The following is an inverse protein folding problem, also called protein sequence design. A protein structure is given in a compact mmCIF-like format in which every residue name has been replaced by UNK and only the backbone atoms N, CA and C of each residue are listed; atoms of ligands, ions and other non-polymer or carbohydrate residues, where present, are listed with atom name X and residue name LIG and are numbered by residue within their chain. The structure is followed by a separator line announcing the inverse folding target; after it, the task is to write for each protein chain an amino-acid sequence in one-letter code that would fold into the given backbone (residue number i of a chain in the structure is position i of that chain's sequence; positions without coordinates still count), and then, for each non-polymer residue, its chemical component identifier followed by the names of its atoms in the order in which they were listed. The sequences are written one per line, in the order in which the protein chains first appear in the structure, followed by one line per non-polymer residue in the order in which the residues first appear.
data_IF_641950099506
#
_entry.id   IF_641950099506
#
_cell.length_a   1.000
_cell.length_b   1.000
_cell.length_c   1.000
_cell.angle_alpha   90.00
_cell.angle_beta   90.00
_cell.angle_gamma   90.00
#
_symmetry.space_group_name_H-M   'P 1'
#
loop_
_entity.id
_entity.type
_entity.pdbx_description
1 polymer ?
#
# COMPACT_ATOMS: atom_id res chain seq x y z
N UNK A 1 -7.11 29.79 -4.64
CA UNK A 1 -8.61 29.55 -5.52
C UNK A 1 -9.85 30.11 -4.84
N UNK A 2 -10.24 30.53 -5.79
CA UNK A 2 -11.76 30.96 -4.77
C UNK A 2 -12.34 29.06 -4.22
N UNK A 3 -12.91 29.66 -2.96
CA UNK A 3 -13.78 29.02 -2.31
C UNK A 3 -14.64 27.85 -2.95
N UNK A 4 -15.06 28.67 -3.89
CA UNK A 4 -16.06 27.70 -4.47
C UNK A 4 -15.04 26.27 -5.03
N UNK A 5 -14.10 26.84 -6.09
CA UNK A 5 -13.60 25.31 -7.04
C UNK A 5 -13.78 24.68 -5.38
N UNK A 6 -12.64 24.92 -4.74
CA UNK A 6 -12.00 23.75 -3.63
C UNK A 6 -13.11 23.16 -3.04
N UNK A 7 -14.37 23.63 -2.77
CA UNK A 7 -15.42 22.75 -2.06
C UNK A 7 -15.76 21.72 -3.69
N UNK A 8 -15.69 22.31 -5.11
CA UNK A 8 -15.95 21.76 -6.05
C UNK A 8 -15.30 20.30 -6.80
N UNK A 9 -14.15 20.47 -6.31
CA UNK A 9 -12.93 19.89 -6.27
C UNK A 9 -13.31 18.24 -5.33
N UNK A 10 -13.42 19.24 -4.19
CA UNK A 10 -13.54 17.49 -2.86
C UNK A 10 -14.68 17.15 -2.83
N UNK A 11 -15.35 17.85 -3.06
CA UNK A 11 -16.81 16.98 -3.23
C UNK A 11 -17.03 16.05 -4.73
N UNK A 12 -16.87 16.30 -5.72
CA UNK A 12 -16.59 15.10 -6.59
C UNK A 12 -15.38 14.37 -6.68
N UNK A 13 -14.18 14.50 -5.73
CA UNK A 13 -13.35 13.67 -5.47
C UNK A 13 -14.27 12.62 -4.58
N UNK A 14 -14.83 12.82 -3.61
CA UNK A 14 -15.34 11.99 -2.72
C UNK A 14 -16.17 10.97 -3.13
N UNK A 15 -17.21 11.92 -4.01
CA UNK A 15 -18.49 11.13 -4.65
C UNK A 15 -17.54 9.66 -5.20
N UNK A 16 -16.51 10.20 -6.49
CA UNK A 16 -15.96 9.37 -7.02
C UNK A 16 -15.22 8.24 -6.45
N UNK A 17 -14.40 8.85 -5.31
CA UNK A 17 -13.41 7.68 -4.61
C UNK A 17 -14.83 6.97 -4.16
N UNK A 18 -15.96 6.75 -3.78
CA UNK A 18 -16.56 6.00 -3.14
C UNK A 18 -17.55 5.32 -4.39
N UNK A 19 -17.37 5.72 -5.80
CA UNK A 19 -17.83 5.47 -6.73
C UNK A 19 -19.59 5.47 -6.79
N UNK A 20 -20.08 6.79 -5.91
CA UNK A 20 -21.55 6.90 -6.22
C UNK A 20 -21.82 7.80 -7.15
N UNK A 21 -22.84 7.58 -8.04
CA UNK A 21 -23.72 8.60 -8.74
C UNK A 21 -23.99 9.80 -8.34
N UNK A 22 -24.42 10.80 -8.62
CA UNK A 22 -25.14 11.60 -8.07
C UNK A 22 -26.73 11.31 -8.01
N UNK A 23 -27.33 10.78 -8.55
CA UNK A 23 -28.56 9.99 -7.92
C UNK A 23 -28.00 9.42 -6.32
N UNK A 24 -27.04 8.40 -6.56
CA UNK A 24 -26.78 7.46 -5.41
C UNK A 24 -26.59 8.27 -4.13
N UNK A 25 -25.99 9.77 -4.50
CA UNK A 25 -25.75 10.47 -3.52
C UNK A 25 -26.78 11.49 -2.83
N UNK A 26 -27.38 12.05 -3.99
CA UNK A 26 -28.68 12.37 -3.52
C UNK A 26 -29.55 11.41 -2.34
N UNK A 27 -29.74 9.92 -2.64
CA UNK A 27 -30.20 9.16 -2.02
C UNK A 27 -29.80 8.99 -1.03
N UNK A 28 -28.45 8.80 -0.37
CA UNK A 28 -27.50 8.64 1.13
C UNK A 28 -27.99 9.93 1.40
N UNK A 29 -28.01 11.19 0.97
CA UNK A 29 -28.08 12.32 2.01
C UNK A 29 -29.59 12.42 2.39
N UNK A 30 -30.60 11.48 2.07
CA UNK A 30 -31.93 11.31 2.55
C UNK A 30 -32.41 12.66 1.78
N UNK A 31 -32.20 12.67 0.14
CA UNK A 31 -33.09 13.83 -0.77
C UNK A 31 -33.09 15.38 -0.16
N UNK A 32 -32.06 15.81 0.66
CA UNK A 32 -31.88 16.69 1.20
C UNK A 32 -31.46 18.10 -0.05
N UNK A 33 -30.97 17.52 -1.49
CA UNK A 33 -30.75 18.43 -2.10
C UNK A 33 -31.07 17.50 -3.36
N UNK A 34 -31.28 18.48 -4.84
CA UNK A 34 -31.81 17.60 -5.96
C UNK A 34 -30.26 17.16 -6.47
N UNK A 35 -30.54 16.32 -7.47
CA UNK A 35 -29.55 16.21 -8.69
C UNK A 35 -28.52 17.54 -9.33
N UNK A 36 -29.47 18.35 -9.80
CA UNK A 36 -29.47 19.25 -10.42
C UNK A 36 -28.49 20.37 -8.99
N UNK A 37 -28.93 20.75 -8.09
CA UNK A 37 -27.82 21.26 -7.16
C UNK A 37 -26.59 20.52 -6.98
N UNK A 38 -26.43 19.18 -6.15
CA UNK A 38 -25.02 18.44 -6.84
C UNK A 38 -24.39 18.73 -7.71
N UNK A 39 -25.01 18.87 -8.85
CA UNK A 39 -24.34 18.93 -10.10
C UNK A 39 -23.54 20.39 -10.22
N UNK A 40 -24.20 21.47 -9.80
CA UNK A 40 -23.91 22.72 -9.68
C UNK A 40 -22.81 23.13 -8.89
N UNK A 41 -22.95 22.44 -7.36
CA UNK A 41 -21.76 22.48 -6.57
C UNK A 41 -20.13 21.99 -6.89
N UNK A 42 -20.73 20.42 -7.79
CA UNK A 42 -19.50 19.96 -8.40
C UNK A 42 -18.33 20.25 -9.52
N UNK A 43 -19.54 21.65 -9.87
CA UNK A 43 -19.23 22.44 -11.61
C UNK A 43 -18.77 23.65 -10.65
N UNK A 44 -18.83 24.00 -9.15
CA UNK A 44 -18.27 25.35 -8.98
C UNK A 44 -19.24 26.45 -8.99
N UNK A 45 -20.49 26.43 -10.06
CA UNK A 45 -21.53 26.90 -10.14
C UNK A 45 -22.65 27.70 -8.96
N UNK A 46 -22.58 26.88 -7.90
CA UNK A 46 -23.39 27.42 -6.60
C UNK A 46 -22.72 26.86 -5.64
N UNK A 47 -22.31 27.39 -4.30
CA UNK A 47 -21.83 26.88 -3.34
C UNK A 47 -22.79 26.10 -2.17
N UNK A 48 -22.61 25.03 -1.22
CA UNK A 48 -23.97 24.06 -0.62
C UNK A 48 -23.75 25.01 0.68
N UNK A 49 -25.34 25.69 1.35
CA UNK A 49 -25.64 25.97 2.18
C UNK A 49 -24.38 25.39 3.66
N UNK A 50 -24.45 25.80 4.87
CA UNK A 50 -23.69 24.89 5.89
C UNK A 50 -24.27 24.28 6.44
N UNK A 51 -25.63 23.88 5.96
CA UNK A 51 -26.49 22.73 6.59
C UNK A 51 -26.49 21.81 5.69
N UNK A 52 -26.26 21.80 4.51
CA UNK A 52 -25.90 20.72 3.12
C UNK A 52 -24.52 20.65 3.32
N UNK A 53 -23.18 21.58 3.79
CA UNK A 53 -22.11 21.25 3.45
C UNK A 53 -21.93 19.73 5.10
N UNK A 54 -22.51 20.43 6.31
CA UNK A 54 -22.80 19.66 7.28
C UNK A 54 -23.10 18.17 6.91
N UNK A 55 -24.37 18.03 6.47
CA UNK A 55 -25.08 16.71 5.84
C UNK A 55 -23.93 16.17 4.59
N UNK A 56 -23.25 16.79 3.62
CA UNK A 56 -22.20 15.98 3.03
C UNK A 56 -21.37 15.44 3.78
N UNK A 57 -20.35 16.07 4.64
CA UNK A 57 -19.52 15.87 5.47
C UNK A 57 -20.00 14.47 6.47
N UNK A 58 -21.31 14.58 6.91
CA UNK A 58 -21.59 13.35 7.61
C UNK A 58 -22.22 11.80 7.01
N UNK A 59 -22.60 12.17 5.37
CA UNK A 59 -22.56 11.15 4.31
C UNK A 59 -21.56 10.94 4.14
N UNK A 60 -20.35 11.52 3.94
CA UNK A 60 -19.10 11.01 3.45
C UNK A 60 -18.15 10.51 4.70
N UNK A 61 -18.37 10.37 5.96
CA UNK A 61 -17.78 10.80 7.06
C UNK A 61 -16.71 11.55 7.32
N UNK A 62 -16.62 12.41 7.15
CA UNK A 62 -15.17 13.74 7.00
C UNK A 62 -15.78 15.21 7.64
N UNK A 63 -15.22 15.39 8.42
CA UNK A 63 -15.13 16.93 8.49
C UNK A 63 -15.60 17.67 7.76
N UNK A 64 -16.60 19.16 7.70
CA UNK A 64 -17.18 20.49 7.02
C UNK A 64 -16.04 20.91 6.65
N UNK A 65 -14.76 20.86 7.74
CA UNK A 65 -13.59 21.57 7.10
C UNK A 65 -12.46 21.28 6.13
N UNK A 66 -13.49 19.76 5.43
CA UNK A 66 -12.37 19.06 4.62
C UNK A 66 -12.91 20.07 3.68
N UNK A 67 -13.85 20.61 3.03
CA UNK A 67 -14.47 20.65 1.67
C UNK A 67 -14.18 22.09 1.69
N UNK A 68 -13.78 22.48 2.78
CA UNK A 68 -12.85 24.19 3.06
C UNK A 68 -11.12 24.30 2.47
N UNK A 69 -10.99 23.18 2.71
CA UNK A 69 -8.73 23.29 3.17
C UNK A 69 -8.80 22.69 1.43
N UNK A 70 -7.82 24.11 1.23
CA UNK A 70 -7.61 23.77 -0.39
C UNK A 70 -6.18 22.35 -0.60
N UNK A 71 -6.69 21.55 -1.49
CA UNK A 71 -5.55 20.51 -1.76
C UNK A 71 -4.29 20.80 -1.56
N UNK A 72 -3.29 20.68 -0.82
CA UNK A 72 -1.63 21.22 -0.66
C UNK A 72 -0.93 19.99 -1.78
N UNK A 73 -1.21 18.19 -1.59
CA UNK A 73 -0.69 17.08 -2.39
C UNK A 73 -1.21 17.05 -3.86
N UNK A 74 -0.13 17.30 -4.46
CA UNK A 74 -0.22 16.85 -5.88
C UNK A 74 0.23 15.31 -6.36
N UNK A 75 -0.60 14.88 -7.11
CA UNK A 75 -0.73 13.54 -7.29
C UNK A 75 -0.60 13.09 -8.93
N UNK A 76 0.63 12.49 -8.72
CA UNK A 76 1.05 12.19 -10.47
C UNK A 76 1.44 10.79 -10.46
N UNK A 77 0.16 10.35 -11.30
CA UNK A 77 0.04 9.52 -11.30
C UNK A 77 1.39 8.54 -12.76
N UNK A 78 2.32 6.97 -12.32
CA UNK A 78 2.82 6.83 -13.12
C UNK A 78 2.32 5.13 -14.13
N UNK A 79 3.24 4.65 -14.81
CA UNK A 79 2.82 4.18 -15.85
C UNK A 79 1.12 3.55 -16.35
N UNK A 80 0.81 4.50 -15.97
CA UNK A 80 -0.93 4.15 -16.04
C UNK A 80 -1.27 4.06 -17.94
N UNK A 81 -0.77 3.86 -18.13
CA UNK A 81 -1.26 3.05 -20.09
C UNK A 81 -1.76 2.11 -20.05
N UNK A 82 -1.95 0.96 -18.63
CA UNK A 82 -2.41 -0.29 -18.80
C UNK A 82 -3.99 0.20 -18.39
N UNK A 83 -4.27 1.28 -17.63
CA UNK A 83 -5.53 1.07 -17.26
C UNK A 83 -6.87 2.08 -18.39
N UNK A 84 -6.03 1.77 -19.86
CA UNK A 84 -6.47 1.96 -21.18
C UNK A 84 -7.21 0.60 -20.96
N UNK A 85 -7.79 -0.33 -20.64
CA UNK A 85 -8.44 -1.77 -20.47
C UNK A 85 -10.06 -1.07 -19.76
N UNK A 86 -9.83 -0.11 -18.96
CA UNK A 86 -10.46 0.56 -18.28
C UNK A 86 -11.58 1.41 -18.52
N UNK A 87 -12.76 1.27 -17.84
CA UNK A 87 -13.37 2.04 -18.03
C UNK A 87 -13.28 3.20 -17.63
N UNK A 88 -13.71 4.69 -18.46
CA UNK A 88 -13.32 5.81 -17.70
C UNK A 88 -13.74 6.24 -16.34
N UNK A 89 -15.31 5.48 -16.11
CA UNK A 89 -16.06 5.45 -14.86
C UNK A 89 -14.88 4.72 -13.81
N UNK A 90 -14.39 3.62 -14.63
CA UNK A 90 -13.21 3.19 -12.89
C UNK A 90 -11.77 3.46 -12.84
N UNK A 91 -11.44 4.22 -13.87
CA UNK A 91 -10.39 4.93 -14.11
C UNK A 91 -10.20 6.24 -12.83
N UNK A 92 -11.51 7.21 -13.32
CA UNK A 92 -11.47 8.29 -12.49
C UNK A 92 -11.94 7.98 -10.80
N UNK A 93 -12.69 6.89 -10.79
CA UNK A 93 -13.06 6.34 -9.33
C UNK A 93 -11.66 5.63 -8.60
N UNK A 94 -10.65 4.94 -9.44
CA UNK A 94 -9.24 4.79 -8.82
C UNK A 94 -8.46 5.92 -8.29
N UNK A 95 -8.23 7.13 -9.57
CA UNK A 95 -7.32 8.33 -9.14
C UNK A 95 -8.01 8.82 -8.37
N UNK A 96 -9.12 9.30 -7.67
CA UNK A 96 -10.10 10.05 -6.78
C UNK A 96 -9.41 8.77 -5.62
N UNK A 97 -9.89 7.72 -5.79
CA UNK A 97 -9.21 6.92 -3.93
C UNK A 97 -8.19 7.26 -3.54
N UNK A 98 -7.08 7.02 -4.94
CA UNK A 98 -5.56 7.02 -4.49
C UNK A 98 -5.58 8.26 -4.13
N UNK A 99 -5.95 9.21 -4.66
CA UNK A 99 -5.04 11.13 -4.80
C UNK A 99 -6.02 11.17 -3.23
N UNK A 100 -7.07 10.79 -2.83
CA UNK A 100 -7.67 10.92 -1.31
C UNK A 100 -6.73 9.86 -0.50
N UNK A 101 -6.75 8.95 -0.36
CA UNK A 101 -5.42 8.00 0.31
C UNK A 101 -4.10 8.52 0.85
N UNK A 102 -3.28 9.07 -0.74
CA UNK A 102 -1.96 9.34 -0.58
C UNK A 102 -2.05 10.86 -0.02
N UNK A 103 -2.77 11.56 -0.16
CA UNK A 103 -3.29 13.42 0.37
C UNK A 103 -3.12 12.76 1.86
N UNK A 104 -4.20 11.76 2.40
CA UNK A 104 -4.03 11.86 3.98
C UNK A 104 -3.16 10.61 4.73
N UNK A 105 -2.22 10.23 3.80
CA UNK A 105 -0.77 9.44 4.28
C UNK A 105 0.30 10.60 4.28
N UNK A 106 0.58 11.71 3.86
CA UNK A 106 1.58 12.13 3.25
C UNK A 106 1.27 13.82 4.49
N UNK A 107 -0.09 14.06 4.54
CA UNK A 107 -0.31 14.36 5.39
C UNK A 107 -0.51 14.37 7.08
N UNK A 108 -0.18 12.97 7.45
CA UNK A 108 0.11 12.01 8.73
C UNK A 108 1.70 12.11 8.42
N UNK A 109 2.25 11.50 7.21
CA UNK A 109 3.88 11.91 7.28
C UNK A 109 4.23 13.19 8.19
N UNK A 110 3.56 14.32 7.25
CA UNK A 110 4.44 15.69 7.44
C UNK A 110 3.65 15.91 9.25
N UNK A 111 2.87 15.66 9.72
CA UNK A 111 2.27 15.66 11.04
C UNK A 111 2.68 15.10 11.87
N UNK A 112 3.47 13.70 11.82
CA UNK A 112 4.06 13.05 12.62
C UNK A 112 5.58 13.19 12.96
N UNK A 113 6.44 14.43 12.11
CA UNK A 113 7.64 14.37 12.08
C UNK A 113 8.11 13.31 11.44
N UNK A 114 8.14 12.53 10.10
CA UNK A 114 8.68 12.08 9.96
C UNK A 114 10.02 12.23 8.83
N UNK A 115 10.77 11.93 8.68
CA UNK A 115 12.17 12.60 8.08
C UNK A 115 12.05 13.03 6.80
N UNK A 116 11.45 14.50 6.49
CA UNK A 116 11.67 14.95 5.18
C UNK A 116 12.65 14.71 4.81
N UNK A 117 12.94 14.25 3.02
CA UNK A 117 14.23 14.27 2.36
C UNK A 117 14.34 12.86 2.11
N UNK A 118 13.48 11.87 2.58
CA UNK A 118 13.73 10.59 1.97
C UNK A 118 13.56 10.59 0.16
N UNK A 119 14.29 10.99 -1.05
CA UNK A 119 14.17 11.19 -2.16
C UNK A 119 13.57 9.76 -2.28
N UNK A 120 11.99 9.37 -3.19
CA UNK A 120 11.79 8.64 -3.60
C UNK A 120 12.73 7.78 -5.01
N UNK A 121 12.81 7.02 -5.11
CA UNK A 121 13.86 5.85 -6.22
C UNK A 121 13.27 6.54 -7.47
N UNK A 122 12.62 7.61 -7.72
CA UNK A 122 11.78 7.67 -9.15
C UNK A 122 12.11 7.95 -10.12
N UNK A 123 12.40 6.89 -11.56
CA UNK A 123 13.19 6.74 -12.48
C UNK A 123 14.97 7.03 -12.42
N UNK A 124 15.32 6.15 -11.59
CA UNK A 124 16.31 6.08 -11.04
C UNK A 124 17.54 5.66 -11.28
N UNK A 125 16.79 4.59 -12.00
CA UNK A 125 17.64 3.21 -13.10
C UNK A 125 17.71 3.70 -14.62
N UNK A 126 18.05 3.89 -15.05
CA UNK A 126 18.21 4.23 -16.73
C UNK A 126 18.62 2.79 -17.38
N UNK A 127 17.50 1.93 -18.02
CA UNK A 127 17.79 1.07 -18.78
C UNK A 127 17.87 0.73 -20.10
N UNK A 128 18.67 0.16 -20.47
CA UNK A 128 18.95 0.41 -21.99
C UNK A 128 18.59 -0.73 -23.17
N UNK A 129 18.42 -1.81 -22.10
CA UNK A 129 18.54 -3.26 -22.21
C UNK A 129 17.66 -4.24 -21.10
N UNK A 130 16.91 -5.18 -21.52
CA UNK A 130 16.35 -5.43 -20.62
C UNK A 130 16.72 -6.06 -19.56
N UNK A 131 18.50 -6.70 -20.02
CA UNK A 131 19.03 -7.25 -19.23
C UNK A 131 19.54 -6.45 -17.81
N UNK A 132 19.55 -5.34 -18.09
CA UNK A 132 19.97 -3.94 -16.98
C UNK A 132 19.11 -3.79 -16.13
N UNK A 133 17.98 -4.31 -15.80
CA UNK A 133 16.91 -4.81 -14.62
C UNK A 133 17.89 -5.27 -13.99
N UNK A 134 18.30 -6.32 -13.69
CA UNK A 134 18.97 -7.46 -12.61
C UNK A 134 20.14 -6.22 -11.91
N UNK A 135 20.94 -5.27 -12.60
CA UNK A 135 21.48 -4.84 -12.04
C UNK A 135 20.62 -3.65 -11.53
N UNK A 136 20.01 -3.26 -11.83
CA UNK A 136 18.78 -2.14 -11.26
C UNK A 136 18.03 -2.30 -10.04
N UNK A 137 17.88 -3.61 -9.88
CA UNK A 137 17.26 -4.54 -8.73
C UNK A 137 18.25 -4.66 -7.58
N UNK A 138 19.56 -5.18 -7.67
CA UNK A 138 20.57 -5.15 -7.15
C UNK A 138 20.93 -3.61 -6.81
N UNK A 139 21.51 -3.05 -7.04
CA UNK A 139 21.34 -1.70 -6.81
C UNK A 139 20.50 -0.98 -5.83
N UNK A 140 18.92 -0.87 -6.16
CA UNK A 140 18.26 -0.65 -5.02
C UNK A 140 18.19 -1.69 -3.84
N UNK A 141 18.06 -3.03 -4.01
CA UNK A 141 18.25 -3.90 -3.02
C UNK A 141 19.31 -3.26 -1.91
N UNK A 142 20.64 -2.62 -2.72
CA UNK A 142 22.01 -2.45 -1.79
C UNK A 142 21.74 -1.17 -1.43
N UNK A 143 21.22 -0.09 -2.19
CA UNK A 143 20.70 1.43 -1.67
C UNK A 143 19.35 1.44 -0.48
N UNK A 144 18.93 0.10 -0.64
CA UNK A 144 18.16 -0.36 0.75
C UNK A 144 18.38 -1.06 1.68
N UNK A 145 19.33 -1.52 1.76
CA UNK A 145 20.51 -2.46 2.51
C UNK A 145 19.57 -3.38 2.86
N UNK A 146 18.94 -4.26 1.84
CA UNK A 146 18.28 -5.78 2.07
C UNK A 146 19.07 -6.75 1.62
N UNK A 147 20.39 -6.60 1.42
CA UNK A 147 21.13 -7.34 1.30
C UNK A 147 20.72 -8.26 -0.06
N UNK A 148 21.13 -9.63 0.21
CA UNK A 148 20.51 -11.02 -0.77
C UNK A 148 19.55 -11.88 -0.26
N UNK A 149 19.56 -11.99 1.22
CA UNK A 149 18.13 -12.64 1.27
C UNK A 149 16.84 -12.54 0.82
N UNK A 150 15.75 -13.03 1.21
CA UNK A 150 14.72 -13.07 0.28
C UNK A 150 13.79 -11.92 1.54
N UNK A 151 13.26 -10.87 1.07
CA UNK A 151 12.06 -10.15 1.73
C UNK A 151 11.25 -10.90 2.34
N UNK A 152 10.99 -10.61 3.66
CA UNK A 152 10.59 -11.06 5.00
C UNK A 152 9.17 -10.57 4.46
N UNK A 153 8.76 -9.03 4.62
CA UNK A 153 7.87 -8.40 4.10
C UNK A 153 8.05 -7.63 3.14
N UNK A 154 7.20 -7.59 1.79
CA UNK A 154 7.18 -6.65 0.54
C UNK A 154 6.81 -5.03 1.31
N UNK A 155 5.25 -5.64 1.54
CA UNK A 155 4.41 -4.62 2.01
C UNK A 155 5.57 -3.72 3.10
N UNK A 156 5.87 -4.11 4.20
CA UNK A 156 6.39 -3.72 5.14
C UNK A 156 7.86 -2.62 4.47
N UNK A 157 8.43 -3.51 4.04
CA UNK A 157 9.50 -2.89 3.17
C UNK A 157 9.20 -1.89 2.77
N UNK A 158 8.47 -1.71 1.79
CA UNK A 158 7.95 -0.73 0.85
C UNK A 158 7.64 0.68 1.50
N UNK A 159 6.65 0.14 3.19
CA UNK A 159 5.99 1.40 3.72
C UNK A 159 7.24 2.01 4.39
N UNK A 160 8.50 1.05 5.24
CA UNK A 160 9.76 1.96 5.49
C UNK A 160 10.44 2.67 4.51
N UNK A 161 10.10 3.06 2.82
CA UNK A 161 10.45 3.32 2.10
C UNK A 161 9.13 4.47 1.36
N UNK A 162 8.45 5.18 2.58
CA UNK A 162 7.01 6.16 2.27
C UNK A 162 6.83 5.63 0.38
N UNK A 163 6.36 3.82 0.67
CA UNK A 163 5.73 4.02 -0.68
C UNK A 163 4.76 2.99 -0.08
N UNK A 164 3.51 3.62 -0.12
CA UNK A 164 2.51 2.82 0.33
C UNK A 164 1.60 1.97 -0.69
N UNK A 165 1.16 0.98 0.44
CA UNK A 165 0.24 0.09 -0.45
C UNK A 165 -0.87 0.08 -0.34
N UNK A 166 -1.91 0.11 -0.95
CA UNK A 166 -3.45 0.97 -1.35
C UNK A 166 -3.98 -0.38 -2.08
N UNK A 167 -4.81 -1.14 -1.02
CA UNK A 167 -5.77 -1.85 -1.71
C UNK A 167 -6.88 -1.80 -2.36
N UNK A 168 -7.21 -2.35 -3.51
CA UNK A 168 -8.95 -1.59 -3.64
C UNK A 168 -9.34 -3.24 -4.03
N UNK A 169 -10.80 -3.41 -4.17
CA UNK A 169 -11.87 -4.33 -4.58
C UNK A 169 -11.58 -4.59 -6.16
N UNK A 170 -11.52 -5.81 -6.15
CA UNK A 170 -11.11 -6.59 -7.41
C UNK A 170 -12.03 -5.78 -8.61
N UNK A 171 -11.34 -5.09 -9.70
CA UNK A 171 -11.90 -4.58 -10.91
C UNK A 171 -11.36 -5.61 -12.16
N UNK A 172 -12.74 -5.62 -12.86
CA UNK A 172 -12.21 -6.67 -13.93
C UNK A 172 -10.75 -5.73 -14.75
N UNK A 173 -9.78 -6.94 -15.23
CA UNK A 173 -8.73 -6.21 -16.13
C UNK A 173 -7.81 -4.85 -15.29
N UNK A 174 -7.85 -4.98 -14.44
CA UNK A 174 -7.25 -3.88 -13.60
C UNK A 174 -5.91 -4.87 -12.58
N UNK A 175 -4.54 -4.76 -13.23
CA UNK A 175 -3.60 -5.47 -12.73
C UNK A 175 -2.58 -4.57 -11.41
N UNK A 176 -2.83 -2.90 -11.79
CA UNK A 176 -1.80 -2.45 -10.82
C UNK A 176 -1.94 -1.13 -11.15
N UNK A 177 -1.20 0.08 -10.21
CA UNK A 177 -0.91 1.14 -10.62
C UNK A 177 0.10 1.79 -9.76
N UNK A 178 1.07 2.57 -10.06
CA UNK A 178 1.64 3.50 -9.64
C UNK A 178 1.63 4.65 -9.56
N UNK A 179 1.77 5.65 -8.21
CA UNK A 179 1.36 7.19 -8.23
C UNK A 179 2.19 7.76 -6.83
N UNK A 180 2.73 9.30 -7.30
CA UNK A 180 3.50 9.47 -6.53
C UNK A 180 2.60 10.82 -5.87
N UNK A 181 3.13 11.42 -5.09
CA UNK A 181 2.49 12.41 -4.07
C UNK A 181 3.66 13.56 -3.60
N UNK A 182 2.96 14.89 -3.37
CA UNK A 182 3.82 15.59 -3.40
C UNK A 182 3.02 16.68 -2.73
N UNK A 183 3.33 17.26 -1.27
CA UNK A 183 2.84 18.34 -0.84
C UNK A 183 3.76 19.15 -1.26
N UNK A 184 3.12 20.42 -1.24
CA UNK A 184 3.96 21.30 -2.12
C UNK A 184 4.68 22.44 -1.14
N UNK A 185 3.79 22.79 0.43
CA UNK A 185 4.26 23.26 1.36
C UNK A 185 5.48 22.52 2.48
N UNK A 186 5.22 21.67 2.07
CA UNK A 186 6.02 20.60 3.57
C UNK A 186 7.21 19.83 2.13
N UNK A 187 7.27 19.68 1.40
CA UNK A 187 7.61 18.95 0.61
C UNK A 187 8.09 17.39 0.93
N UNK A 188 7.15 17.20 1.58
CA UNK A 188 7.19 15.55 1.74
C UNK A 188 6.46 15.26 0.78
N UNK A 189 6.85 13.77 1.01
CA UNK A 189 6.53 12.41 -0.74
C UNK A 189 6.07 11.46 -0.43
N UNK A 190 5.38 10.72 -0.82
CA UNK A 190 4.83 9.29 -0.73
C UNK A 190 4.64 8.76 -1.93
N UNK A 191 5.11 7.97 -2.02
CA UNK A 191 4.25 6.94 -3.49
C UNK A 191 3.31 5.90 -2.86
N UNK A 192 2.28 5.36 -4.04
CA UNK A 192 1.22 4.74 -3.65
C UNK A 192 1.42 3.73 -4.82
N UNK A 193 1.29 2.32 -4.21
CA UNK A 193 1.51 1.10 -5.65
C UNK A 193 0.09 0.43 -4.97
N UNK A 194 -0.64 0.43 -6.24
CA UNK A 194 -2.46 -0.10 -5.86
C UNK A 194 -2.12 -1.64 -6.14
N UNK A 195 -2.93 -2.10 -5.76
CA UNK A 195 -2.88 -3.74 -6.01
C UNK A 195 -4.43 -4.11 -5.55
N UNK A 196 -4.99 -5.51 -6.34
CA UNK A 196 -6.49 -5.77 -6.32
C UNK A 196 -6.19 -6.69 -4.65
N UNK A 197 -7.62 -6.62 -3.86
CA UNK A 197 -7.81 -7.68 -2.54
C UNK A 197 -8.23 -8.61 -3.32
N UNK A 198 -8.01 -9.63 -2.26
CA UNK A 198 -8.03 -11.11 -2.68
C UNK A 198 -7.29 -11.80 -3.33
N UNK A 199 -6.06 -11.54 -3.88
CA UNK A 199 -5.10 -12.25 -4.50
C UNK A 199 -4.01 -13.03 -3.31
N UNK A 200 -3.75 -14.55 -3.66
CA UNK A 200 -2.53 -14.90 -2.91
C UNK A 200 -0.93 -14.12 -2.66
N UNK A 201 -0.60 -14.56 -1.55
CA UNK A 201 0.80 -13.72 -1.09
C UNK A 201 1.95 -13.40 -2.10
N UNK A 202 2.19 -14.16 -2.96
CA UNK A 202 3.00 -14.69 -4.22
C UNK A 202 2.60 -14.01 -5.16
N UNK A 203 1.21 -13.51 -6.07
CA UNK A 203 0.84 -12.93 -6.68
C UNK A 203 1.14 -11.32 -6.30
N UNK A 204 0.39 -11.04 -4.67
CA UNK A 204 0.36 -9.77 -4.44
C UNK A 204 1.99 -9.30 -4.40
N UNK A 205 3.19 -9.65 -4.11
CA UNK A 205 4.10 -9.55 -3.89
C UNK A 205 5.02 -9.52 -5.20
N UNK A 206 4.34 -10.45 -6.17
CA UNK A 206 4.82 -10.09 -7.62
C UNK A 206 4.79 -8.52 -8.39
N UNK A 207 3.10 -8.25 -8.03
CA UNK A 207 2.63 -7.64 -8.47
C UNK A 207 2.95 -6.13 -8.13
N UNK A 208 3.60 -5.68 -6.33
CA UNK A 208 4.32 -4.84 -5.45
C UNK A 208 5.36 -4.71 -6.44
N UNK A 209 6.10 -5.70 -6.40
CA UNK A 209 7.75 -5.85 -6.89
C UNK A 209 7.74 -5.12 -8.69
N UNK A 210 6.72 -5.53 -9.33
CA UNK A 210 6.33 -5.13 -10.64
C UNK A 210 6.12 -3.57 -11.28
N UNK A 211 5.01 -3.59 -9.90
CA UNK A 211 5.00 -1.94 -9.95
C UNK A 211 5.93 -0.97 -9.12
N UNK A 212 6.60 -1.31 -8.64
CA UNK A 212 7.94 -1.15 -7.79
C UNK A 212 9.24 -0.82 -8.98
N UNK A 213 8.89 -1.85 -10.08
CA UNK A 213 9.31 -1.50 -11.54
C UNK A 213 9.22 -0.52 -12.00
N UNK A 214 7.79 0.11 -12.25
CA UNK A 214 7.63 1.23 -12.80
C UNK A 214 7.70 2.67 -11.90
N UNK A 215 7.96 2.43 -11.37
CA UNK A 215 8.59 3.87 -10.17
C UNK A 215 10.31 4.26 -10.53
N UNK A 216 10.60 3.30 -10.52
CA UNK A 216 12.22 2.78 -10.03
C UNK A 216 13.03 3.00 -11.66
N UNK A 217 12.52 2.22 -12.69
CA UNK A 217 13.04 2.35 -13.69
C UNK A 217 12.67 3.51 -14.65
N UNK A 218 14.26 4.06 -15.41
CA UNK A 218 13.92 4.95 -16.43
C UNK A 218 14.01 4.44 -17.83
N UNK A 219 13.21 3.82 -18.71
CA UNK A 219 13.07 2.75 -19.82
C UNK A 219 13.56 3.55 -21.23
N UNK A 220 14.30 3.02 -21.67
CA UNK A 220 14.76 3.34 -22.90
C UNK A 220 13.90 3.07 -24.07
N UNK A 221 13.67 4.29 -25.48
CA UNK A 221 12.99 3.96 -26.34
C UNK A 221 13.52 2.42 -27.03
N UNK A 222 11.84 2.01 -27.49
CA UNK A 222 11.92 0.97 -28.19
C UNK A 222 12.20 -0.58 -27.24
N UNK A 223 12.25 -0.18 -25.79
CA UNK A 223 11.81 -1.33 -24.75
C UNK A 223 10.83 -1.59 -24.44
N UNK A 224 10.36 -2.86 -24.24
CA UNK A 224 8.71 -3.06 -23.74
C UNK A 224 8.75 -2.93 -22.07
N UNK A 225 8.72 -2.24 -21.47
CA UNK A 225 7.79 -1.75 -20.04
C UNK A 225 7.62 -2.89 -19.31
N UNK A 226 6.50 -2.74 -19.51
CA UNK A 226 5.69 -4.50 -19.21
C UNK A 226 6.81 -5.76 -19.09
N UNK A 227 7.33 -5.47 -19.61
CA UNK A 227 8.57 -7.15 -19.69
C UNK A 227 10.31 -6.09 -18.85
N UNK A 228 9.98 -5.24 -18.76
CA UNK A 228 11.20 -4.62 -18.03
C UNK A 228 10.83 -4.81 -16.49
N UNK A 229 9.53 -4.38 -16.33
CA UNK A 229 9.15 -4.03 -14.72
C UNK A 229 9.04 -5.69 -14.35
N UNK A 230 8.36 -6.61 -15.25
CA UNK A 230 8.36 -8.23 -14.61
C UNK A 230 9.89 -8.31 -13.76
N UNK A 231 10.75 -8.33 -15.10
CA UNK A 231 11.91 -8.76 -14.98
C UNK A 231 12.27 -8.35 -13.81
N UNK A 232 12.46 -6.83 -13.86
CA UNK A 232 13.07 -5.98 -12.31
C UNK A 232 11.97 -6.94 -10.97
N UNK A 233 10.87 -7.09 -11.15
CA UNK A 233 10.25 -7.48 -10.09
C UNK A 233 10.69 -8.94 -9.48
N UNK A 234 10.79 -9.66 -10.41
CA UNK A 234 11.71 -10.99 -10.16
C UNK A 234 13.04 -11.02 -9.79
N UNK A 235 14.00 -10.23 -10.62
CA UNK A 235 15.46 -9.93 -10.07
C UNK A 235 15.22 -9.24 -8.71
N UNK A 236 14.36 -8.42 -8.30
CA UNK A 236 14.25 -7.70 -6.87
C UNK A 236 13.76 -8.60 -6.09
N UNK A 237 12.58 -9.72 -5.94
CA UNK A 237 12.37 -11.09 -5.10
C UNK A 237 13.29 -11.75 -5.32
N UNK A 238 13.64 -12.46 -6.09
CA UNK A 238 14.92 -13.50 -6.13
C UNK A 238 16.46 -12.94 -6.86
N UNK A 239 17.07 -12.09 -6.15
CA UNK A 239 18.30 -12.00 -6.70
C UNK A 239 19.10 -13.29 -7.71
N UNK A 240 19.65 -13.38 -8.83
CA UNK A 240 20.30 -13.65 -9.07
C UNK A 240 21.44 -14.89 -8.53
N UNK A 241 22.70 -14.29 -7.58
CA UNK A 241 23.12 -14.89 -7.35
C UNK A 241 22.75 -15.66 -6.03
N UNK A 242 21.77 -15.86 -5.36
CA UNK A 242 20.95 -16.48 -4.85
C UNK A 242 20.29 -16.91 -5.09
N UNK A 243 19.92 -17.25 -6.73
CA UNK A 243 19.01 -18.15 -7.32
C UNK A 243 20.45 -19.33 -7.83
N UNK A 244 21.53 -18.77 -8.20
CA UNK A 244 22.65 -19.36 -8.51
C UNK A 244 23.33 -20.23 -7.55
N UNK A 245 22.99 -19.71 -6.29
CA UNK A 245 23.43 -20.73 -5.03
C UNK A 245 22.77 -21.63 -4.99
N UNK A 246 21.75 -21.06 -5.06
CA UNK A 246 20.38 -22.67 -4.46
C UNK A 246 20.29 -23.73 -5.50
N UNK A 247 19.73 -23.03 -6.98
CA UNK A 247 19.92 -23.75 -7.54
C UNK A 247 20.38 -24.58 -8.78
N UNK A 248 21.91 -23.86 -8.52
CA UNK A 248 22.72 -23.96 -9.86
C UNK A 248 22.53 -23.04 -10.89
N UNK A 249 23.81 -23.09 -11.83
CA UNK A 249 24.18 -22.28 -12.73
C UNK A 249 22.88 -23.19 -14.21
N UNK A 250 23.14 -24.31 -14.14
CA UNK A 250 22.45 -25.28 -15.11
C UNK A 250 21.84 -26.23 -15.06
N UNK A 251 20.84 -26.23 -14.98
CA UNK A 251 19.35 -27.28 -14.64
C UNK A 251 18.59 -28.51 -15.74
N UNK A 252 18.67 -29.33 -15.89
CA UNK A 252 18.09 -29.90 -16.96
C UNK A 252 16.38 -30.90 -16.44
N UNK A 253 16.77 -30.64 -15.34
CA UNK A 253 15.48 -30.79 -14.91
C UNK A 253 15.17 -30.51 -13.47
N UNK A 254 13.70 -29.71 -12.73
CA UNK A 254 13.69 -29.51 -11.09
C UNK A 254 12.14 -30.34 -11.18
N UNK A 255 12.07 -30.98 -9.64
CA UNK A 255 11.20 -30.89 -9.10
C UNK A 255 10.17 -30.58 -8.97
N UNK A 256 8.67 -31.20 -8.72
CA UNK A 256 7.85 -29.95 -8.16
C UNK A 256 7.86 -29.55 -6.94
N UNK A 257 8.35 -30.36 -6.38
CA UNK A 257 8.57 -30.35 -4.43
C UNK A 257 9.46 -29.39 -4.26
N UNK A 258 10.53 -29.23 -5.51
CA UNK A 258 11.75 -28.43 -5.33
C UNK A 258 11.61 -27.05 -5.18
N UNK A 259 10.50 -26.61 -6.33
CA UNK A 259 10.23 -25.79 -6.62
C UNK A 259 9.12 -24.76 -5.61
N UNK A 260 7.94 -25.73 -5.08
CA UNK A 260 7.58 -25.12 -3.72
C UNK A 260 8.24 -24.62 -2.70
N UNK A 261 9.38 -25.65 -2.69
CA UNK A 261 10.17 -24.56 -1.30
C UNK A 261 10.69 -23.71 -2.06
N UNK A 262 11.45 -23.56 -3.00
CA UNK A 262 11.48 -22.04 -3.30
C UNK A 262 10.59 -20.77 -3.64
N UNK A 263 9.32 -21.54 -3.62
CA UNK A 263 8.11 -20.42 -3.39
C UNK A 263 7.82 -19.68 -2.33
N UNK A 264 7.61 -20.72 -1.21
CA UNK A 264 8.30 -20.56 -0.09
C UNK A 264 9.20 -19.59 0.41
N UNK A 265 10.27 -19.85 -0.02
CA UNK A 265 11.70 -18.77 0.37
C UNK A 265 11.43 -17.34 -0.13
N UNK A 266 11.15 -17.68 -1.56
CA UNK A 266 11.16 -15.95 -2.19
C UNK A 266 10.01 -15.28 -2.19
N UNK A 267 8.55 -16.11 -1.87
CA UNK A 267 7.16 -15.27 -1.80
C UNK A 267 7.07 -15.13 -3.30
N UNK A 268 7.65 -16.21 -4.50
CA UNK A 268 6.97 -16.28 -5.56
C UNK A 268 6.53 -17.49 -6.15
N UNK A 269 5.19 -17.41 -7.09
CA UNK A 269 4.47 -18.31 -7.47
C UNK A 269 5.19 -19.22 -8.90
N UNK A 270 5.03 -20.40 -8.57
CA UNK A 270 5.90 -21.30 -9.27
C UNK A 270 5.94 -20.97 -10.90
N UNK A 271 4.65 -20.44 -11.47
CA UNK A 271 5.13 -19.87 -12.46
C UNK A 271 6.25 -19.02 -12.45
N UNK A 272 6.08 -17.50 -11.98
CA UNK A 272 7.08 -16.80 -11.89
C UNK A 272 8.54 -17.55 -11.67
N UNK A 273 8.80 -18.39 -10.87
CA UNK A 273 10.46 -18.88 -10.25
C UNK A 273 10.47 -19.50 -11.78
N UNK A 274 9.95 -20.32 -12.28
CA UNK A 274 9.97 -21.08 -13.37
C UNK A 274 10.75 -20.16 -14.75
N UNK A 275 9.73 -19.08 -14.55
CA UNK A 275 10.14 -17.58 -15.21
C UNK A 275 11.63 -17.24 -15.29
N UNK A 276 11.30 -17.35 -14.13
CA UNK A 276 13.04 -16.42 -13.68
C UNK A 276 14.53 -17.14 -13.45
N UNK A 277 13.55 -18.47 -13.65
CA UNK A 277 14.89 -19.32 -14.12
C UNK A 277 15.30 -19.54 -15.56
N UNK A 278 14.70 -19.52 -16.10
CA UNK A 278 14.58 -19.28 -18.44
C UNK A 278 14.91 -17.78 -18.39
N UNK A 279 15.00 -16.75 -17.51
CA UNK A 279 15.54 -15.31 -17.55
C UNK A 279 17.12 -15.63 -17.40
N UNK A 280 17.57 -16.01 -16.12
CA UNK A 280 18.82 -16.32 -16.02
C UNK A 280 19.47 -17.48 -16.48
N UNK A 281 19.04 -17.99 -17.32
CA UNK A 281 19.36 -19.47 -18.96
C UNK A 281 19.54 -20.62 -17.71
N UNK A 282 18.94 -20.61 -16.48
CA UNK A 282 19.24 -21.94 -15.84
C UNK A 282 18.76 -23.05 -16.20
N UNK A 283 17.15 -23.12 -16.80
CA UNK A 283 16.85 -24.10 -18.13
C UNK A 283 16.34 -23.45 -19.24
N UNK A 284 16.62 -24.71 -19.99
CA UNK A 284 16.12 -24.41 -21.03
C UNK A 284 14.96 -23.73 -21.72
N UNK A 285 15.11 -23.58 -23.08
CA UNK A 285 13.51 -23.16 -23.67
C UNK A 285 12.37 -24.41 -23.57
N UNK A 286 12.86 -25.14 -24.27
CA UNK A 286 12.38 -26.37 -24.29
C UNK A 286 11.79 -26.84 -23.08
N UNK A 287 12.30 -26.76 -22.11
CA UNK A 287 11.83 -26.98 -20.20
C UNK A 287 11.03 -26.12 -19.74
N UNK A 288 11.43 -24.83 -20.27
CA UNK A 288 10.69 -23.69 -19.88
C UNK A 288 8.73 -23.79 -20.40
N UNK A 289 9.09 -24.09 -21.54
CA UNK A 289 7.43 -24.19 -22.71
C UNK A 289 6.85 -25.26 -21.64
N UNK A 290 7.39 -26.54 -21.19
CA UNK A 290 7.49 -27.93 -20.72
C UNK A 290 6.76 -27.54 -19.82
N UNK A 291 6.99 -26.47 -18.69
CA UNK A 291 6.43 -26.26 -17.36
C UNK A 291 5.57 -25.78 -17.63
N UNK A 292 5.09 -24.30 -18.50
CA UNK A 292 4.02 -23.83 -18.79
C UNK A 292 2.86 -24.72 -19.21
N UNK A 293 3.25 -25.52 -19.92
CA UNK A 293 2.00 -26.73 -19.75
C UNK A 293 1.68 -26.92 -19.32
N UNK A 294 2.26 -27.97 -18.14
CA UNK A 294 2.05 -28.54 -17.01
C UNK A 294 1.45 -27.58 -15.61
N UNK A 295 1.75 -26.24 -16.13
CA UNK A 295 1.05 -25.15 -14.89
C UNK A 295 -0.31 -24.92 -15.44
N UNK A 296 -0.08 -24.60 -16.79
CA UNK A 296 -1.79 -25.00 -17.51
C UNK A 296 -2.79 -26.16 -16.81
N UNK A 297 -2.53 -27.71 -17.29
CA UNK A 297 -3.11 -28.45 -17.00
C UNK A 297 -2.83 -28.80 -15.83
N UNK A 298 -2.73 -28.73 -14.82
CA UNK A 298 -2.45 -28.48 -13.46
C UNK A 298 -4.03 -27.21 -12.95
N UNK A 299 -3.91 -26.51 -13.75
CA UNK A 299 -4.67 -24.89 -13.24
C UNK A 299 -4.46 -24.01 -12.43
N UNK A 300 -2.84 -24.19 -12.23
CA UNK A 300 -2.04 -23.40 -10.94
C UNK A 300 -2.08 -21.93 -11.22
N UNK A 301 -2.57 -21.27 -12.64
CA UNK A 301 -2.61 -20.32 -12.99
C UNK A 301 -3.88 -19.95 -12.18
N UNK A 302 -4.54 -20.36 -11.49
CA UNK A 302 -5.85 -19.83 -10.42
C UNK A 302 -5.67 -20.14 -9.34
N UNK A 303 -4.82 -21.43 -8.97
CA UNK A 303 -4.35 -21.66 -7.44
C UNK A 303 -2.92 -23.03 -7.33
N UNK A 304 -2.19 -22.24 -7.06
CA UNK A 304 -1.59 -23.00 -6.94
C UNK A 304 -1.65 -23.85 -5.03
N UNK A 305 -0.48 -25.40 -5.33
CA UNK A 305 -0.60 -25.66 -3.72
C UNK A 305 0.40 -24.59 -2.92
N UNK A 306 -0.24 -24.82 -1.71
CA UNK A 306 0.60 -23.89 -0.54
C UNK A 306 0.42 -22.15 -1.02
N UNK A 307 -0.67 -22.04 -1.23
CA UNK A 307 -0.72 -20.17 -1.34
C UNK A 307 -0.30 -19.54 0.37
N UNK A 308 0.58 -18.74 -0.27
CA UNK A 308 0.91 -17.65 1.04
C UNK A 308 -0.39 -17.13 1.29
N UNK A 309 -0.59 -16.21 2.32
CA UNK A 309 -1.53 -15.26 2.69
C UNK A 309 -0.84 -14.20 2.35
N UNK A 310 -1.75 -13.29 2.05
CA UNK A 310 -1.43 -11.81 1.54
C UNK A 310 -0.63 -11.00 2.85
N UNK A 311 0.21 -10.50 2.73
CA UNK A 311 0.56 -9.40 3.62
C UNK A 311 -0.30 -7.71 3.75
N UNK A 312 -0.42 -7.47 5.10
CA UNK A 312 -1.33 -6.92 5.31
C UNK A 312 -0.25 -5.32 5.75
N UNK A 313 -0.67 -4.15 5.01
CA UNK A 313 -0.20 -2.84 5.32
C UNK A 313 0.00 -2.75 6.93
N UNK A 314 0.52 -1.98 7.59
CA UNK A 314 0.44 -1.84 8.98
C UNK A 314 1.03 -0.45 9.47
N UNK A 315 1.47 0.27 8.41
CA UNK A 315 1.62 1.58 9.04
C UNK A 315 0.89 2.63 9.02
N UNK A 316 -0.21 2.86 7.90
CA UNK A 316 -1.40 3.22 8.77
C UNK A 316 -1.82 2.94 9.73
N UNK A 317 -2.01 2.08 10.34
CA UNK A 317 -3.04 1.69 12.10
C UNK A 317 -1.27 2.51 12.87
N UNK A 318 -0.70 2.11 12.52
CA UNK A 318 0.52 2.63 13.76
C UNK A 318 0.87 3.91 13.81
N UNK A 319 0.57 4.77 12.56
CA UNK A 319 0.87 6.10 12.25
C UNK A 319 -0.14 6.81 12.75
N UNK A 320 -1.33 6.26 12.46
CA UNK A 320 -2.55 6.73 13.45
C UNK A 320 -2.55 6.84 14.44
N UNK A 321 -2.38 6.02 15.10
CA UNK A 321 -2.67 5.40 16.79
C UNK A 321 -1.37 6.16 17.30
N UNK A 322 -0.38 6.68 17.16
CA UNK A 322 0.67 7.45 17.16
C UNK A 322 0.32 8.80 17.18
N UNK A 323 0.03 9.13 16.55
CA UNK A 323 -0.26 10.63 16.10
C UNK A 323 -1.57 10.84 17.36
N UNK A 324 -2.55 9.89 17.25
CA UNK A 324 -3.59 9.98 18.36
C UNK A 324 -3.27 10.05 19.43
N UNK A 325 -2.08 9.40 20.16
CA UNK A 325 -1.55 9.58 21.07
C UNK A 325 -0.76 10.57 22.04
N UNK A 326 -0.25 11.44 20.53
CA UNK A 326 0.97 12.74 20.62
C UNK A 326 -0.51 13.34 20.54
N UNK A 327 -1.42 13.63 20.41
CA UNK A 327 -2.65 14.15 20.64
C UNK A 327 -2.38 15.56 19.13
N UNK A 328 -2.12 14.95 18.29
CA UNK A 328 -1.98 15.49 16.65
C UNK A 328 -3.37 15.41 16.00
N UNK A 329 -4.24 13.80 16.16
CA UNK A 329 -5.14 13.77 15.54
C UNK A 329 -6.78 13.94 16.34
N UNK A 330 -7.88 13.75 16.28
CA UNK A 330 -8.94 13.32 17.12
C UNK A 330 -9.19 11.86 16.82
N UNK A 331 -9.91 11.49 17.78
CA UNK A 331 -10.38 9.62 17.49
C UNK A 331 -11.40 9.55 16.22
N UNK A 332 -12.47 10.88 16.04
CA UNK A 332 -12.81 10.46 14.56
C UNK A 332 -12.16 10.51 13.72
N UNK A 333 -10.72 11.40 13.37
CA UNK A 333 -10.07 11.45 12.62
C UNK A 333 -9.59 10.05 12.36
N UNK A 334 -8.88 9.30 13.28
CA UNK A 334 -8.36 8.23 13.36
C UNK A 334 -9.26 7.12 12.61
N UNK A 335 -10.46 6.85 13.31
CA UNK A 335 -11.61 6.20 12.67
C UNK A 335 -12.30 6.27 11.33
N UNK A 336 -12.13 7.30 11.13
CA UNK A 336 -11.90 7.87 9.77
C UNK A 336 -10.90 7.58 8.47
N UNK A 337 -9.36 7.51 8.96
CA UNK A 337 -8.37 6.93 8.47
C UNK A 337 -8.82 5.95 8.39
N UNK A 338 -8.84 4.65 9.23
CA UNK A 338 -8.75 3.52 9.15
C UNK A 338 -10.03 3.18 9.09
N UNK A 339 -10.89 3.31 8.80
CA UNK A 339 -12.44 2.82 8.53
C UNK A 339 -13.58 2.19 9.30
N UNK A 340 -12.81 2.11 10.56
CA UNK A 340 -12.90 0.92 11.84
C UNK A 340 -12.89 2.19 13.23
N UNK A 341 -14.36 1.57 13.98
CA UNK A 341 -14.39 2.32 15.40
C UNK A 341 -13.15 1.77 16.08
N UNK A 342 -12.32 2.82 16.97
CA UNK A 342 -11.12 2.70 17.72
C UNK A 342 -11.41 1.94 18.94
N UNK A 343 -11.16 0.68 19.01
CA UNK A 343 -11.14 0.03 20.26
C UNK A 343 -9.80 -0.12 21.34
N UNK A 344 -9.91 1.63 21.91
CA UNK A 344 -8.67 1.78 22.65
C UNK A 344 -8.64 2.79 23.77
N UNK A 345 -8.19 2.76 24.59
CA UNK A 345 -7.92 3.41 25.47
C UNK A 345 -8.07 5.19 25.53
N UNK A 346 -8.41 6.29 25.77
CA UNK A 346 -8.39 7.17 25.38
C UNK A 346 -7.19 7.52 25.95
N UNK A 347 -6.20 8.37 24.69
CA UNK A 347 -4.45 8.47 26.04
C UNK A 347 -4.75 10.23 27.11
N UNK A 348 -4.07 9.29 28.01
CA UNK A 348 -4.08 10.50 28.99
C UNK A 348 -3.65 11.82 28.45
N UNK A 349 -4.06 12.86 28.55
CA UNK A 349 -3.90 14.42 28.19
C UNK A 349 -2.08 14.59 29.32
N UNK A 350 -1.77 15.92 29.16
CA UNK A 350 -0.47 16.36 29.43
C UNK A 350 -0.71 16.40 31.01
N UNK A 351 -2.11 17.41 31.65
CA UNK A 351 -2.63 17.11 32.75
C UNK A 351 -3.00 16.29 33.40
N UNK A 352 -3.20 15.05 32.76
CA UNK A 352 -3.33 13.75 33.53
C UNK A 352 -2.05 13.13 33.49
N UNK A 353 -0.99 13.05 32.93
CA UNK A 353 0.56 12.48 32.86
C UNK A 353 1.40 13.20 34.23
N UNK A 354 0.99 14.14 33.93
CA UNK A 354 2.05 15.35 35.09
C UNK A 354 1.00 14.85 36.45
N UNK A 355 -0.11 14.29 36.59
CA UNK A 355 -1.17 14.55 38.12
C UNK A 355 -0.28 12.93 38.67
N UNK A 356 -0.57 11.94 37.07
CA UNK A 356 -0.13 10.49 37.39
C UNK A 356 1.27 10.66 37.79
N UNK A 357 2.45 11.26 37.47
CA UNK A 357 3.79 11.32 37.81
C UNK A 357 3.78 11.49 38.60
N UNK A 358 2.86 12.85 39.85
CA UNK A 358 3.01 13.47 41.15
C UNK A 358 2.25 12.08 42.47
N UNK A 359 1.77 11.15 41.57
CA UNK A 359 1.30 10.21 42.42
C UNK A 359 2.63 9.41 43.38
N UNK A 360 2.38 9.07 44.45
CA UNK A 360 3.38 8.14 45.35
C UNK A 360 3.47 6.68 44.44
N UNK A 361 4.82 6.53 44.46
CA UNK A 361 5.33 5.76 43.53
C UNK A 361 4.68 4.25 44.05
N UNK A 362 3.91 3.88 45.08
CA UNK A 362 3.01 2.60 45.09
C UNK A 362 1.80 2.74 44.83
N UNK A 363 1.25 3.84 44.71
CA UNK A 363 -0.10 4.27 43.77
C UNK A 363 0.01 4.49 42.20
N UNK A 364 1.37 4.83 41.58
CA UNK A 364 1.37 4.52 40.27
C UNK A 364 1.72 2.69 39.92
N UNK A 365 2.53 1.93 40.80
CA UNK A 365 2.57 0.38 40.32
C UNK A 365 1.35 0.13 40.51
N UNK A 366 0.52 0.05 41.47
CA UNK A 366 -0.83 -0.07 41.81
C UNK A 366 -0.97 -0.13 40.22
N UNK A 367 -1.53 1.52 39.92
CA UNK A 367 -2.57 1.57 38.45
C UNK A 367 -1.57 0.76 37.39
N UNK A 368 -0.94 0.84 37.14
CA UNK A 368 0.31 0.28 35.66
C UNK A 368 0.37 -1.69 36.56
N UNK A 369 -0.12 -2.15 37.53
CA UNK A 369 -0.64 -3.52 37.89
C UNK A 369 -1.99 -3.85 37.17
N UNK A 370 -2.90 -3.01 38.15
CA UNK A 370 -4.70 -2.87 37.45
C UNK A 370 -4.63 -2.69 36.02
N UNK A 371 -3.61 -1.87 34.71
CA UNK A 371 -3.67 -1.79 33.51
C UNK A 371 -2.62 -3.25 32.98
N UNK A 372 -2.18 -3.59 33.22
CA UNK A 372 -0.93 -4.97 32.80
C UNK A 372 -2.15 -6.14 32.87
N UNK A 373 -2.80 -5.80 34.00
CA UNK A 373 -3.85 -7.13 34.45
C UNK A 373 -4.63 -7.15 32.97
N UNK A 374 -5.68 -6.04 32.99
CA UNK A 374 -6.41 -5.68 31.94
C UNK A 374 -5.72 -6.73 30.15
N UNK A 375 -4.51 -5.93 30.09
CA UNK A 375 -3.96 -6.39 28.71
C UNK A 375 -3.64 -7.66 28.96
N UNK A 376 -3.09 -8.87 29.87
CA UNK A 376 -3.21 -9.97 29.89
C UNK A 376 -4.46 -10.78 29.46
N UNK A 377 -5.63 -10.66 28.91
CA UNK A 377 -6.99 -11.24 28.31
C UNK A 377 -6.50 -11.03 26.84
N UNK A 378 -6.33 -9.62 26.47
CA UNK A 378 -5.61 -9.95 25.06
C UNK A 378 -4.61 -10.33 24.69
N UNK A 379 -3.44 -10.57 25.30
CA UNK A 379 -2.48 -11.66 25.30
C UNK A 379 -2.81 -13.47 25.45
N UNK A 380 -3.96 -13.22 26.63
CA UNK A 380 -4.06 -14.67 26.62
C UNK A 380 -4.54 -15.13 25.41
N UNK A 381 -5.63 -14.72 24.11
CA UNK A 381 -6.12 -15.65 23.18
C UNK A 381 -5.29 -15.61 21.89
N UNK A 382 -4.55 -16.65 22.34
CA UNK A 382 -3.68 -17.66 21.49
C UNK A 382 -3.17 -17.16 20.21
N UNK A 383 -3.62 -16.31 19.33
CA UNK A 383 -3.85 -16.14 18.06
C UNK A 383 -1.99 -15.85 17.43
N UNK A 384 -2.13 -14.83 18.48
CA UNK A 384 -0.88 -14.01 18.12
C UNK A 384 0.43 -14.43 19.38
N UNK A 385 0.85 -16.26 19.79
CA UNK A 385 1.37 -16.52 19.84
C UNK A 385 3.12 -17.30 19.09
N UNK A 386 2.26 -17.68 17.71
CA UNK A 386 3.40 -17.96 16.59
C UNK A 386 4.12 -17.39 15.99
N UNK A 387 4.19 -15.85 16.18
CA UNK A 387 5.13 -14.88 15.93
C UNK A 387 6.06 -14.42 16.67
N UNK A 388 5.97 -14.98 18.39
CA UNK A 388 7.12 -14.78 19.24
C UNK A 388 7.98 -15.88 19.48
N UNK A 389 7.79 -16.87 19.30
CA UNK A 389 8.78 -18.20 19.19
C UNK A 389 9.88 -18.05 18.30
N UNK A 390 10.05 -17.26 17.65
CA UNK A 390 11.16 -16.77 16.81
C UNK A 390 12.44 -16.22 17.37
N UNK A 391 12.40 -15.40 18.19
CA UNK A 391 13.52 -14.62 18.94
C UNK A 391 14.47 -15.48 20.45
N UNK A 392 15.32 -15.53 19.79
CA UNK A 392 16.37 -15.83 21.21
C UNK A 392 16.52 -15.14 22.26
N UNK A 393 15.79 -15.21 22.87
CA UNK A 393 16.57 -14.27 24.20
C UNK A 393 18.07 -15.04 24.88
N UNK A 394 18.92 -14.29 24.19
CA UNK A 394 19.99 -14.89 25.13
C UNK A 394 19.76 -14.09 26.49
N UNK A 395 19.42 -14.80 27.65
CA UNK A 395 20.02 -14.58 28.81
C UNK A 395 21.35 -14.50 29.46
N UNK A 396 21.65 -12.40 29.93
CA UNK A 396 22.70 -12.56 30.52
C UNK A 396 22.69 -12.67 31.92
#
# INVERSE_FOLDING_TARGET
MSNSNTIAHRLKRLRMSRGLSLDALVASMGHVVTKQALSKYECGKANPSPIVLNKLADTFKVKASYFLREPQVSVKFIGYRKASSLSRKDQDRIESLVTEVLEDRVNLQAMTGWPNGNHLPIHAHRISKIEDTERAAEELRTNWTLGQDPISSMVGMLEDHHIHVIEIDAIDKFDGICAVAVDEVTRSQAAGLVTSKGVSGERQRLSLAHELGHLVLKIGSGLDEEKAAFRFGAAFLAPAQVVYREIGTKRDTILSEELLLFKKRFGMSVQALVRRLFDLKIISEGYYRHWMMLINRLKWKRKEPGELEPEQSQWLRQTALRAYAEGLITREEVEGLLGEPLDVEEPLTLIERRAFMKLPLEERRRILSEQADKLKSHYSDGADRSDLQNGDFVEH
#
